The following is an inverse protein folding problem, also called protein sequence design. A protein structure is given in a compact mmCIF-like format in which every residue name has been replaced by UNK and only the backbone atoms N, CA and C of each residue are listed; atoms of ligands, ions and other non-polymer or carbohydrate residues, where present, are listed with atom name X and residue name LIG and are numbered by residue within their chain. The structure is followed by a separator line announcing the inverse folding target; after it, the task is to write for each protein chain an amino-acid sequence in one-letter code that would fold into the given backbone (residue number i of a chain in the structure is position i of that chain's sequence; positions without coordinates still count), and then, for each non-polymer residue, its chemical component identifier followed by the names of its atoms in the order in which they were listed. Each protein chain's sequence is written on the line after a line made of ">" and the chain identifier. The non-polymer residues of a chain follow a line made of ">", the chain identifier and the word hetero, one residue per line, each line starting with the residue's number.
data_IF_893676804222
#
_entry.id   IF_893676804222
#
_cell.length_a   1.000
_cell.length_b   1.000
_cell.length_c   1.000
_cell.angle_alpha   90.00
_cell.angle_beta   90.00
_cell.angle_gamma   90.00
#
_symmetry.space_group_name_H-M   'P 1'
#
loop_
_entity.id
_entity.type
_entity.pdbx_description
1 polymer ?
#
# COMPACT_ATOMS: atom_id res chain seq x y z
N UNK A 1 -64.75 43.01 42.86
CA UNK A 1 -63.45 43.49 42.84
C UNK A 1 -62.67 41.92 42.14
N UNK A 2 -61.82 41.88 41.34
CA UNK A 2 -60.82 41.28 40.95
C UNK A 2 -61.44 39.82 40.40
N UNK A 3 -61.18 39.64 39.06
CA UNK A 3 -61.33 38.32 38.11
C UNK A 3 -60.07 37.63 38.36
N UNK A 4 -60.60 36.61 38.53
CA UNK A 4 -59.15 35.77 38.75
C UNK A 4 -59.23 34.53 37.51
N UNK A 5 -58.89 35.02 36.36
CA UNK A 5 -58.60 34.06 35.26
C UNK A 5 -57.89 32.83 35.61
N UNK A 6 -58.70 31.40 35.11
CA UNK A 6 -57.75 30.42 35.21
C UNK A 6 -56.84 30.34 33.89
N UNK A 7 -55.53 30.27 34.30
CA UNK A 7 -54.54 30.13 33.19
C UNK A 7 -53.88 29.05 33.84
N UNK A 8 -53.60 27.77 33.26
CA UNK A 8 -53.24 26.10 33.16
C UNK A 8 -52.47 26.30 32.71
N UNK A 9 -51.15 26.96 32.66
CA UNK A 9 -49.82 27.10 31.22
C UNK A 9 -49.45 25.61 31.51
N UNK A 10 -49.28 24.19 31.36
CA UNK A 10 -48.98 23.43 31.26
C UNK A 10 -47.82 23.66 30.50
N UNK A 11 -46.65 24.04 30.55
CA UNK A 11 -45.18 24.05 29.99
C UNK A 11 -44.89 22.37 29.83
N UNK A 12 -45.44 21.24 29.21
CA UNK A 12 -44.99 20.58 28.31
C UNK A 12 -43.56 20.68 28.14
N UNK A 13 -42.08 20.65 28.59
CA UNK A 13 -41.29 20.59 27.83
C UNK A 13 -41.39 19.04 27.45
N UNK A 14 -41.99 18.98 25.98
CA UNK A 14 -41.32 17.93 25.15
C UNK A 14 -40.55 18.19 24.66
N UNK A 15 -39.29 17.90 25.55
CA UNK A 15 -37.81 17.77 24.94
C UNK A 15 -38.44 16.37 23.72
N UNK A 16 -38.17 17.17 22.71
CA UNK A 16 -37.91 16.38 20.88
C UNK A 16 -36.48 15.49 21.08
N UNK A 17 -36.89 14.71 21.19
CA UNK A 17 -36.11 13.18 20.82
C UNK A 17 -34.90 13.36 20.06
N UNK A 18 -33.94 12.82 21.22
CA UNK A 18 -32.82 12.47 21.31
C UNK A 18 -32.01 11.41 21.59
N UNK A 19 -33.33 10.31 21.73
CA UNK A 19 -32.73 9.37 22.11
C UNK A 19 -32.87 8.12 21.21
N UNK A 20 -32.45 8.11 20.17
CA UNK A 20 -32.06 7.33 19.09
C UNK A 20 -31.23 7.64 18.19
N UNK A 21 -30.28 8.08 18.51
CA UNK A 21 -28.46 8.07 18.23
C UNK A 21 -27.88 7.05 19.08
N UNK A 22 -28.34 5.96 18.70
CA UNK A 22 -27.53 4.61 19.11
C UNK A 22 -26.00 5.34 18.62
N UNK A 23 -25.07 5.59 19.55
CA UNK A 23 -23.83 5.66 19.73
C UNK A 23 -23.13 4.78 18.41
N UNK A 24 -23.02 4.70 16.85
CA UNK A 24 -22.78 3.75 16.25
C UNK A 24 -21.23 4.06 15.91
N UNK A 25 -20.13 3.07 16.58
CA UNK A 25 -18.94 3.21 16.79
C UNK A 25 -18.17 2.44 15.50
N UNK A 26 -17.03 3.15 15.43
CA UNK A 26 -16.33 2.03 14.35
C UNK A 26 -15.15 0.78 15.34
N UNK A 27 -15.09 -0.41 14.84
CA UNK A 27 -13.74 -1.26 15.50
C UNK A 27 -12.43 -0.85 14.71
N UNK A 28 -11.36 -0.80 15.51
CA UNK A 28 -9.87 -1.41 15.07
C UNK A 28 -9.14 -2.75 15.51
N UNK A 29 -8.47 -3.35 15.35
CA UNK A 29 -8.02 -4.29 15.56
C UNK A 29 -6.47 -3.94 15.60
N UNK A 30 -5.75 -4.38 15.91
CA UNK A 30 -4.12 -4.63 15.52
C UNK A 30 -3.76 -5.96 16.26
N UNK A 31 -2.88 -6.45 15.21
CA UNK A 31 -1.81 -7.58 15.53
C UNK A 31 -0.53 -7.22 15.59
N UNK A 32 0.40 -8.03 15.77
CA UNK A 32 1.86 -7.63 15.54
C UNK A 32 2.46 -8.76 15.35
N UNK A 33 2.06 -9.86 15.28
CA UNK A 33 2.96 -10.75 15.25
C UNK A 33 4.13 -11.33 16.03
N UNK A 34 3.55 -11.49 17.65
CA UNK A 34 4.08 -11.67 18.84
C UNK A 34 5.30 -10.84 18.91
N UNK A 35 5.36 -9.30 18.23
CA UNK A 35 6.29 -8.45 18.24
C UNK A 35 5.46 -7.08 19.59
N UNK A 36 5.69 -7.44 20.77
CA UNK A 36 4.90 -6.52 21.42
C UNK A 36 5.01 -4.64 20.95
N UNK A 37 4.00 -4.28 20.76
CA UNK A 37 3.65 -2.46 20.15
C UNK A 37 3.30 -1.91 20.00
N UNK A 38 3.39 -0.62 20.45
CA UNK A 38 2.64 0.67 21.05
C UNK A 38 1.14 0.57 19.72
N UNK A 39 0.29 1.09 19.89
CA UNK A 39 -0.27 1.51 18.88
C UNK A 39 -0.95 3.19 19.00
N UNK A 40 -0.66 4.01 17.81
CA UNK A 40 -1.63 5.64 18.34
C UNK A 40 -2.52 5.29 17.03
N UNK A 41 -3.39 6.10 17.34
CA UNK A 41 -4.63 6.71 16.51
C UNK A 41 -4.28 8.35 16.71
N UNK A 42 -3.97 9.05 15.13
CA UNK A 42 -3.76 10.42 15.22
C UNK A 42 -3.01 10.31 16.24
N UNK A 43 -1.58 10.18 16.13
CA UNK A 43 -0.55 10.13 16.97
C UNK A 43 -0.95 10.29 18.99
N UNK A 44 -2.46 10.16 19.05
CA UNK A 44 -2.62 9.35 20.66
C UNK A 44 -2.50 8.26 20.57
N UNK A 45 -1.85 8.06 21.82
CA UNK A 45 -1.49 6.64 22.05
C UNK A 45 -3.07 5.73 22.61
N UNK A 46 -3.10 4.29 21.89
CA UNK A 46 -4.71 4.07 21.75
C UNK A 46 -4.33 2.54 23.29
N UNK A 47 -3.80 1.95 22.75
CA UNK A 47 -3.08 0.78 23.29
C UNK A 47 -2.24 -0.17 23.23
N UNK A 48 -1.39 -1.08 23.60
CA UNK A 48 -0.16 -2.06 22.92
C UNK A 48 -1.14 -3.23 22.39
N UNK A 49 -0.28 -3.20 21.52
CA UNK A 49 -1.18 -4.76 20.44
C UNK A 49 -0.56 -5.97 20.81
N UNK A 50 -1.25 -7.22 21.11
CA UNK A 50 -3.10 -6.97 20.78
C UNK A 50 -3.99 -6.38 20.88
N UNK A 51 -4.75 -5.28 20.56
CA UNK A 51 -6.04 -4.59 20.84
C UNK A 51 -6.96 -5.03 19.71
N UNK A 52 -8.08 -4.58 20.61
CA UNK A 52 -9.41 -4.64 19.92
C UNK A 52 -10.62 -3.19 20.43
N UNK A 53 -10.18 -2.44 19.69
CA UNK A 53 -10.92 -1.20 20.18
C UNK A 53 -12.24 -1.10 19.67
N UNK A 54 -13.41 -1.26 19.96
CA UNK A 54 -14.74 -1.46 19.01
C UNK A 54 -15.36 0.38 19.66
N UNK A 55 -15.14 0.97 20.19
CA UNK A 55 -16.21 2.42 20.90
C UNK A 55 -15.43 3.61 20.20
N UNK A 56 -15.14 3.64 18.45
CA UNK A 56 -14.24 4.44 18.26
C UNK A 56 -15.30 5.37 16.93
N UNK A 57 -15.39 6.63 16.99
CA UNK A 57 -15.76 7.13 16.50
C UNK A 57 -15.35 7.20 14.72
N UNK A 58 -16.75 6.74 14.32
CA UNK A 58 -16.13 6.44 12.55
C UNK A 58 -15.74 7.78 11.76
N UNK A 59 -14.75 7.29 10.95
CA UNK A 59 -13.59 8.75 10.40
C UNK A 59 -12.17 7.62 10.30
N UNK A 60 -11.40 8.72 9.23
CA UNK A 60 -10.64 8.62 9.00
C UNK A 60 -9.34 8.72 9.67
N UNK A 61 -8.39 7.90 9.73
CA UNK A 61 -7.50 7.71 10.82
C UNK A 61 -6.07 7.50 10.69
N UNK A 62 -5.31 8.03 11.10
CA UNK A 62 -3.61 8.08 10.97
C UNK A 62 -3.27 6.43 11.74
N UNK A 63 -2.86 5.59 11.77
CA UNK A 63 -2.51 4.45 12.53
C UNK A 63 -1.13 4.28 12.82
N UNK A 64 -0.02 4.55 13.85
CA UNK A 64 1.16 4.07 14.15
C UNK A 64 1.39 3.24 14.80
N UNK A 65 2.36 1.93 14.31
CA UNK A 65 2.75 0.74 15.32
C UNK A 65 4.03 0.96 15.34
N UNK A 66 4.24 1.43 17.15
CA UNK A 66 5.50 1.09 17.24
C UNK A 66 5.87 0.24 17.85
N UNK A 67 6.90 -0.55 17.84
CA UNK A 67 7.52 -1.76 18.11
C UNK A 67 8.46 -1.02 19.75
N UNK A 68 7.85 -2.21 20.89
CA UNK A 68 8.98 -2.24 22.30
C UNK A 68 10.48 -2.27 21.38
N UNK A 69 10.56 -3.09 20.55
CA UNK A 69 11.93 -3.18 20.18
C UNK A 69 12.91 -2.44 19.49
N UNK A 70 13.63 -1.54 19.89
CA UNK A 70 14.01 -0.31 18.80
C UNK A 70 15.32 -0.63 17.63
N UNK A 71 14.87 -2.28 18.13
CA UNK A 71 16.09 -2.13 16.51
C UNK A 71 14.53 -2.63 14.88
N UNK A 72 13.55 -2.93 15.63
CA UNK A 72 12.64 -3.03 14.68
C UNK A 72 11.84 -1.65 14.27
N UNK A 73 11.29 -1.30 13.00
CA UNK A 73 11.18 -0.09 12.46
C UNK A 73 9.45 0.04 12.79
N UNK A 74 9.04 1.13 13.46
CA UNK A 74 7.66 1.63 13.04
C UNK A 74 7.21 1.52 12.06
N UNK A 75 6.16 2.04 12.15
CA UNK A 75 4.76 1.77 10.79
C UNK A 75 4.20 2.64 10.83
N UNK A 76 3.24 3.03 9.82
CA UNK A 76 1.95 4.38 9.49
C UNK A 76 1.70 4.25 8.49
N UNK A 77 0.41 4.03 8.46
CA UNK A 77 -0.34 3.51 7.34
C UNK A 77 -2.04 4.48 7.83
N UNK A 78 -2.73 4.85 7.08
CA UNK A 78 -4.24 5.63 7.13
C UNK A 78 -5.04 4.83 7.26
N UNK A 79 -6.01 4.62 7.92
CA UNK A 79 -7.19 4.11 7.74
C UNK A 79 -8.69 4.38 7.71
N UNK A 80 -9.79 3.39 7.26
CA UNK A 80 -11.13 4.36 7.23
C UNK A 80 -11.62 3.81 7.97
N UNK A 81 -12.12 4.11 9.41
CA UNK A 81 -13.21 3.17 10.31
C UNK A 81 -14.74 3.41 10.18
N UNK A 82 -15.33 2.43 9.65
CA UNK A 82 -16.47 2.74 9.04
C UNK A 82 -17.45 2.35 10.30
N UNK A 83 -18.66 2.88 10.02
CA UNK A 83 -19.66 2.83 11.04
C UNK A 83 -20.31 1.39 11.02
N UNK A 84 -19.68 0.40 12.20
CA UNK A 84 -20.73 -0.89 12.41
C UNK A 84 -19.41 -2.10 12.00
N UNK A 85 -18.63 -1.33 11.49
CA UNK A 85 -17.38 -2.41 10.84
C UNK A 85 -16.06 -2.09 11.62
N UNK A 86 -15.30 -3.68 11.28
CA UNK A 86 -14.27 -3.50 12.26
C UNK A 86 -13.25 -3.51 11.36
N UNK A 87 -12.12 -2.88 11.31
CA UNK A 87 -10.87 -2.51 10.52
C UNK A 87 -9.63 -3.64 11.06
N UNK A 88 -9.27 -4.37 10.81
CA UNK A 88 -8.39 -5.36 10.75
C UNK A 88 -6.83 -4.77 10.76
N UNK A 89 -5.94 -4.89 11.25
CA UNK A 89 -4.35 -5.28 10.41
C UNK A 89 -3.87 -5.50 11.56
N UNK A 90 -2.95 -6.59 10.73
CA UNK A 90 -1.83 -7.76 10.90
C UNK A 90 -0.61 -7.22 10.35
N UNK A 91 0.45 -6.77 11.35
CA UNK A 91 1.99 -6.29 11.17
C UNK A 91 2.97 -7.16 11.08
N UNK A 92 3.82 -7.28 10.83
CA UNK A 92 5.35 -8.04 11.14
C UNK A 92 6.62 -6.91 11.01
N UNK A 93 6.25 -6.36 12.24
CA UNK A 93 7.65 -5.07 11.91
C UNK A 93 9.35 -6.03 12.15
N UNK A 94 9.89 -5.91 11.15
CA UNK A 94 11.43 -5.92 10.72
C UNK A 94 12.61 -5.11 11.28
N UNK A 95 13.93 -5.37 11.09
CA UNK A 95 14.60 -4.14 11.01
C UNK A 95 14.83 -3.38 9.94
N UNK A 96 14.35 -3.15 9.42
CA UNK A 96 14.30 -2.80 8.01
C UNK A 96 12.72 -2.30 7.06
N UNK A 97 12.25 -1.14 6.77
CA UNK A 97 10.69 -1.03 6.20
C UNK A 97 10.37 -2.21 4.99
N UNK A 98 11.56 -2.45 4.35
CA UNK A 98 11.06 -3.26 3.13
C UNK A 98 11.07 -4.87 3.58
N UNK A 99 11.80 -5.15 4.42
CA UNK A 99 11.34 -6.45 5.22
C UNK A 99 10.63 -6.91 6.13
N UNK A 100 9.53 -5.74 6.65
CA UNK A 100 8.72 -5.48 6.97
C UNK A 100 7.33 -5.80 6.01
N UNK A 101 6.34 -6.43 6.73
CA UNK A 101 5.08 -6.62 5.75
C UNK A 101 3.75 -6.97 6.77
N UNK A 102 2.72 -7.41 5.87
CA UNK A 102 0.87 -7.63 6.58
C UNK A 102 0.48 -6.90 5.95
N UNK A 103 -0.96 -7.19 6.28
CA UNK A 103 -2.44 -6.95 6.01
C UNK A 103 -3.00 -5.96 6.35
N UNK A 104 -3.94 -5.25 5.63
CA UNK A 104 -5.20 -4.50 6.54
C UNK A 104 -6.07 -5.00 5.64
N UNK A 105 -7.22 -4.89 6.62
CA UNK A 105 -8.54 -5.31 5.79
C UNK A 105 -9.90 -4.58 6.33
N UNK A 106 -10.42 -3.90 5.11
CA UNK A 106 -11.51 -3.05 5.46
C UNK A 106 -12.83 -3.43 4.61
N UNK A 107 -13.61 -3.00 5.01
CA UNK A 107 -14.90 -3.56 4.28
C UNK A 107 -15.83 -2.14 4.18
N UNK A 108 -16.32 -2.06 2.94
CA UNK A 108 -16.47 -0.76 2.40
C UNK A 108 -18.33 -1.54 1.97
N UNK A 109 -19.47 -0.87 2.20
CA UNK A 109 -20.84 -0.99 2.19
C UNK A 109 -20.84 -0.98 0.18
N UNK A 110 -21.88 -1.63 -0.32
CA UNK A 110 -21.82 -1.50 -2.05
C UNK A 110 -23.33 -1.01 -1.97
N UNK A 111 -23.27 -0.28 -3.27
CA UNK A 111 -24.34 0.58 -3.99
C UNK A 111 -25.79 -0.47 -3.66
N UNK A 112 -25.24 -1.72 -4.60
CA UNK A 112 -25.68 -3.10 -4.76
C UNK A 112 -25.80 -4.10 -3.72
N UNK A 113 -26.97 -4.13 -2.36
CA UNK A 113 -26.47 -4.99 -1.58
C UNK A 113 -26.62 -6.55 -1.49
N UNK A 114 -26.90 -6.71 -2.96
CA UNK A 114 -27.05 -8.03 -3.73
C UNK A 114 -25.52 -8.76 -4.17
N UNK A 115 -24.97 -7.98 -4.28
CA UNK A 115 -23.68 -8.38 -4.63
C UNK A 115 -22.43 -8.38 -3.67
N UNK A 116 -21.36 -9.06 -3.79
CA UNK A 116 -20.22 -9.15 -2.95
C UNK A 116 -19.05 -8.81 -4.04
N UNK A 117 -17.63 -8.17 -3.36
CA UNK A 117 -16.96 -8.07 -3.93
C UNK A 117 -15.05 -8.43 -3.00
N UNK A 118 -14.39 -8.86 -3.71
CA UNK A 118 -12.90 -8.56 -3.39
C UNK A 118 -12.02 -7.30 -3.57
N UNK A 119 -11.30 -6.90 -2.84
CA UNK A 119 -10.78 -6.18 -3.87
C UNK A 119 -9.27 -6.32 -3.55
N UNK A 120 -8.07 -6.41 -4.10
CA UNK A 120 -6.74 -6.74 -3.47
C UNK A 120 -5.97 -5.59 -3.96
N UNK A 121 -5.10 -5.07 -2.92
CA UNK A 121 -4.07 -3.67 -3.52
C UNK A 121 -2.88 -4.45 -2.45
N UNK A 122 -1.64 -4.22 -3.38
CA UNK A 122 -0.02 -4.95 -2.86
C UNK A 122 0.71 -3.64 -2.71
N UNK A 123 1.64 -3.53 -1.92
CA UNK A 123 3.26 -2.91 -1.93
C UNK A 123 3.97 -4.09 -1.79
N UNK A 124 4.60 -4.00 -2.64
CA UNK A 124 4.86 -3.55 -4.03
C UNK A 124 3.66 -3.96 -5.22
N UNK A 125 3.39 -2.85 -5.85
CA UNK A 125 2.41 -3.47 -6.96
C UNK A 125 2.77 -4.11 -7.76
N UNK A 126 1.96 -4.98 -8.36
CA UNK A 126 1.90 -6.30 -9.67
C UNK A 126 2.47 -7.93 -9.05
N UNK A 127 2.05 -7.83 -7.33
CA UNK A 127 1.79 -9.29 -6.90
C UNK A 127 0.90 -9.81 -7.84
N UNK A 128 0.72 -11.41 -7.87
CA UNK A 128 0.07 -12.26 -8.35
C UNK A 128 -1.11 -12.49 -6.95
N UNK A 129 -2.17 -12.55 -7.37
CA UNK A 129 -3.44 -13.18 -6.60
C UNK A 129 -3.68 -14.23 -7.22
N UNK A 130 -4.38 -14.95 -6.43
CA UNK A 130 -4.57 -16.36 -6.37
C UNK A 130 -6.07 -16.16 -5.60
N UNK A 131 -7.10 -16.26 -5.98
CA UNK A 131 -8.96 -16.68 -4.99
C UNK A 131 -8.73 -18.28 -4.86
N UNK A 132 -9.14 -18.73 -3.86
CA UNK A 132 -9.82 -19.90 -3.85
C UNK A 132 -9.24 -21.31 -4.51
N UNK A 133 -7.84 -20.78 -4.79
CA UNK A 133 -6.56 -21.65 -6.06
C UNK A 133 -7.45 -20.92 -7.14
N UNK A 134 -8.26 -20.18 -7.95
CA UNK A 134 -8.53 -19.97 -9.21
C UNK A 134 -7.73 -18.80 -9.84
N UNK A 135 -8.35 -18.50 -10.83
CA UNK A 135 -7.98 -17.46 -11.71
C UNK A 135 -7.05 -16.85 -10.65
N UNK A 136 -5.56 -16.74 -11.45
CA UNK A 136 -4.38 -15.85 -10.89
C UNK A 136 -4.82 -13.85 -11.85
N UNK A 137 -4.55 -13.25 -10.78
CA UNK A 137 -4.81 -11.95 -11.16
C UNK A 137 -3.40 -11.35 -11.02
N UNK A 138 -3.54 -9.79 -11.16
CA UNK A 138 -2.16 -8.77 -10.58
C UNK A 138 -2.78 -7.78 -10.12
N UNK A 139 -2.46 -7.64 -8.63
CA UNK A 139 -3.02 -6.48 -7.89
C UNK A 139 -2.14 -5.25 -9.08
N UNK A 140 -3.08 -4.12 -8.63
CA UNK A 140 -4.29 -4.13 -7.75
C UNK A 140 -5.18 -4.46 -9.05
N UNK A 141 -6.52 -5.31 -7.92
CA UNK A 141 -7.61 -6.13 -8.90
C UNK A 141 -8.90 -5.54 -8.24
N UNK A 142 -9.79 -5.74 -8.70
CA UNK A 142 -11.39 -5.45 -7.65
C UNK A 142 -11.84 -7.63 -8.43
N UNK A 143 -12.13 -8.38 -7.42
CA UNK A 143 -13.08 -9.73 -8.37
C UNK A 143 -14.28 -9.46 -7.73
N UNK A 144 -15.38 -9.42 -8.86
CA UNK A 144 -17.21 -9.19 -8.70
C UNK A 144 -17.31 -10.58 -8.38
N UNK A 145 -18.43 -10.44 -7.44
CA UNK A 145 -19.34 -11.69 -7.66
C UNK A 145 -18.98 -12.92 -6.79
N UNK A 146 -17.94 -12.93 -6.46
CA UNK A 146 -17.28 -13.96 -4.98
C UNK A 146 -18.48 -13.46 -4.47
N UNK A 147 -18.81 -15.35 -3.37
CA UNK A 147 -19.87 -15.93 -2.86
C UNK A 147 -19.73 -15.49 -1.54
N UNK A 148 -20.58 -15.09 -0.73
CA UNK A 148 -20.58 -14.82 0.89
C UNK A 148 -20.19 -16.25 1.59
N UNK A 149 -19.15 -16.05 2.41
CA UNK A 149 -18.40 -17.15 2.90
C UNK A 149 -17.18 -16.95 3.44
N UNK A 150 -16.25 -17.94 3.83
CA UNK A 150 -14.97 -17.99 3.95
C UNK A 150 -14.32 -18.64 2.84
N UNK A 151 -13.28 -17.58 2.14
CA UNK A 151 -12.58 -17.71 1.00
C UNK A 151 -11.06 -17.74 1.63
N UNK A 152 -10.38 -18.07 0.78
CA UNK A 152 -8.79 -18.37 1.18
C UNK A 152 -8.34 -17.85 -0.39
N UNK A 153 -7.05 -17.13 0.51
CA UNK A 153 -6.38 -16.46 -1.03
C UNK A 153 -4.96 -16.18 -0.37
N UNK A 154 -3.86 -16.77 -2.11
CA UNK A 154 -2.74 -16.71 -1.67
C UNK A 154 -2.37 -15.40 -2.72
N UNK A 155 -0.82 -14.70 -2.10
CA UNK A 155 -0.17 -13.73 -2.63
C UNK A 155 1.49 -13.93 -2.95
N UNK A 156 1.85 -13.73 -4.22
CA UNK A 156 3.06 -13.96 -4.68
C UNK A 156 3.56 -13.03 -5.62
N UNK A 157 4.97 -12.86 -4.73
CA UNK A 157 5.88 -11.46 -5.91
C UNK A 157 7.29 -12.01 -5.83
N UNK A 158 7.68 -12.39 -6.52
CA UNK A 158 9.43 -13.02 -6.83
C UNK A 158 10.55 -11.93 -6.01
N UNK A 159 11.04 -12.57 -5.39
CA UNK A 159 11.88 -11.88 -3.92
C UNK A 159 11.25 -11.03 -3.16
N UNK A 160 9.54 -11.85 -2.23
CA UNK A 160 9.34 -11.49 -1.49
C UNK A 160 8.70 -12.24 -0.94
N UNK A 161 8.21 -12.95 0.35
CA UNK A 161 7.26 -13.65 1.40
C UNK A 161 6.56 -13.73 0.57
N UNK A 162 5.74 -14.73 0.37
CA UNK A 162 4.45 -15.19 0.26
C UNK A 162 3.59 -15.07 1.25
N UNK A 163 2.09 -14.73 0.76
CA UNK A 163 1.33 -15.03 2.28
C UNK A 163 0.00 -15.68 1.76
N UNK A 164 -0.60 -16.24 2.86
CA UNK A 164 -1.81 -17.41 2.65
C UNK A 164 -2.79 -16.94 3.87
N UNK A 165 -3.59 -16.16 3.44
CA UNK A 165 -4.71 -16.00 4.60
C UNK A 165 -6.46 -16.21 4.24
N UNK A 166 -7.06 -15.80 5.04
CA UNK A 166 -8.30 -16.19 5.18
C UNK A 166 -9.53 -15.16 5.25
N UNK A 167 -10.56 -15.20 4.22
CA UNK A 167 -11.20 -13.92 5.02
C UNK A 167 -13.09 -13.97 5.06
N UNK A 168 -13.82 -13.60 5.29
CA UNK A 168 -14.82 -13.82 5.55
C UNK A 168 -15.86 -12.69 4.23
N UNK A 169 -16.02 -13.16 3.49
CA UNK A 169 -17.26 -12.45 2.15
C UNK A 169 -18.26 -12.06 2.69
N UNK A 170 -18.77 -11.14 2.67
CA UNK A 170 -20.25 -10.52 3.11
C UNK A 170 -20.94 -9.85 2.29
N UNK A 171 -21.98 -10.51 1.75
CA UNK A 171 -22.79 -10.03 1.10
C UNK A 171 -23.11 -8.16 0.87
N UNK A 172 -23.56 -7.77 -0.22
CA UNK A 172 -23.87 -5.91 0.27
C UNK A 172 -22.48 -5.36 0.31
N UNK A 173 -21.48 -6.34 0.71
CA UNK A 173 -19.81 -5.24 0.92
C UNK A 173 -18.97 -5.62 -0.09
N UNK A 174 -17.85 -5.17 -0.20
CA UNK A 174 -16.50 -5.42 -0.52
C UNK A 174 -15.81 -5.98 0.62
N UNK A 175 -14.76 -6.70 0.46
CA UNK A 175 -13.86 -6.73 0.96
C UNK A 175 -12.44 -6.21 0.75
N UNK A 176 -12.55 -5.56 1.21
CA UNK A 176 -10.68 -4.58 0.29
C UNK A 176 -9.22 -4.73 1.50
N UNK A 177 -8.86 -5.75 1.02
CA UNK A 177 -7.44 -6.53 1.45
C UNK A 177 -6.30 -5.93 0.73
N UNK A 178 -5.85 -4.65 1.75
CA UNK A 178 -4.17 -4.24 1.51
C UNK A 178 -2.87 -5.01 2.00
N UNK A 179 -2.27 -5.51 0.70
CA UNK A 179 -0.95 -6.20 1.79
C UNK A 179 0.33 -5.27 1.28
N UNK A 180 1.15 -5.31 2.23
CA UNK A 180 2.76 -4.97 1.86
C UNK A 180 3.31 -6.03 2.41
N UNK A 181 3.74 -7.20 1.08
CA UNK A 181 4.69 -7.83 0.94
C UNK A 181 6.22 -7.95 1.65
N UNK A 182 6.70 -8.44 2.52
CA UNK A 182 8.07 -8.44 3.08
C UNK A 182 8.98 -9.09 2.17
N UNK A 183 10.36 -8.44 2.24
CA UNK A 183 11.27 -8.76 1.16
C UNK A 183 11.81 -9.80 1.76
N UNK A 184 12.49 -10.99 0.82
CA UNK A 184 13.23 -12.26 1.24
C UNK A 184 14.69 -11.41 1.54
N UNK A 185 15.09 -11.47 2.95
CA UNK A 185 16.46 -10.97 2.91
C UNK A 185 17.84 -11.91 1.96
N UNK A 186 18.11 -11.18 0.99
CA UNK A 186 19.50 -12.15 0.54
C UNK A 186 20.46 -12.42 1.10
N UNK A 187 20.16 -13.73 0.55
CA UNK A 187 21.62 -15.03 1.58
C UNK A 187 23.28 -14.33 0.74
N UNK A 188 23.83 -13.66 1.91
CA UNK A 188 25.00 -13.32 1.92
C UNK A 188 25.83 -14.27 0.62
N UNK A 189 26.62 -13.65 -0.07
CA UNK A 189 27.06 -14.73 -1.48
C UNK A 189 28.40 -15.51 -1.11
N UNK A 190 28.75 -14.61 0.28
CA UNK A 190 29.68 -15.46 1.11
C UNK A 190 29.33 -16.89 1.60
N UNK A 191 28.51 -17.23 1.84
CA UNK A 191 27.54 -18.49 2.29
C UNK A 191 27.03 -19.60 0.96
N UNK A 192 27.23 -18.83 -0.15
CA UNK A 192 26.55 -19.67 -1.22
C UNK A 192 28.10 -20.55 -1.35
N UNK A 193 28.45 -22.05 -0.93
CA UNK A 193 29.02 -22.32 -1.22
C UNK A 193 29.29 -22.55 -2.60
N UNK A 194 30.52 -22.28 -3.09
CA UNK A 194 30.96 -22.68 -5.15
C UNK A 194 30.68 -23.97 -5.50
N UNK A 195 29.77 -24.03 -6.11
CA UNK A 195 29.39 -25.19 -6.83
C UNK A 195 31.15 -25.33 -7.42
N UNK A 196 31.44 -26.74 -7.26
CA UNK A 196 32.95 -27.02 -7.25
C UNK A 196 33.29 -27.94 -8.77
N UNK A 197 33.36 -26.35 -9.59
CA UNK A 197 33.61 -27.18 -10.83
C UNK A 197 34.90 -27.20 -11.07
N UNK A 198 34.88 -28.70 -11.29
CA UNK A 198 36.65 -29.36 -12.05
C UNK A 198 37.12 -28.83 -12.83
N UNK A 199 38.23 -28.58 -13.34
CA UNK A 199 38.58 -27.40 -13.47
C UNK A 199 39.47 -28.42 -15.07
N UNK A 200 39.08 -28.26 -16.14
CA UNK A 200 40.14 -28.88 -17.38
C UNK A 200 40.41 -27.71 -18.17
N UNK A 201 41.42 -27.58 -18.09
CA UNK A 201 42.40 -26.21 -18.58
C UNK A 201 42.75 -26.42 -19.81
N UNK A 202 42.86 -25.43 -20.75
CA UNK A 202 43.80 -25.08 -21.96
C UNK A 202 43.84 -23.70 -22.43
N UNK A 203 44.97 -23.54 -21.86
CA UNK A 203 46.15 -22.87 -22.62
C UNK A 203 45.94 -21.61 -23.63
N UNK A 204 45.59 -20.37 -23.82
CA UNK A 204 46.22 -19.46 -24.30
C UNK A 204 46.73 -18.95 -25.34
N UNK A 205 46.88 -17.61 -26.02
CA UNK A 205 46.12 -17.20 -27.35
C UNK A 205 47.24 -16.47 -28.01
N UNK A 206 47.50 -15.42 -29.20
CA UNK A 206 47.60 -13.98 -28.47
C UNK A 206 46.96 -13.26 -29.86
N UNK A 207 46.14 -11.61 -29.44
CA UNK A 207 46.77 -10.80 -30.30
C UNK A 207 46.27 -10.41 -31.99
N UNK A 208 46.03 -9.23 -32.06
CA UNK A 208 46.11 -8.46 -32.44
C UNK A 208 45.59 -7.10 -32.81
N UNK A 209 46.29 -5.97 -32.54
CA UNK A 209 45.36 -4.73 -33.43
C UNK A 209 44.76 -3.61 -33.42
N UNK A 210 44.39 -2.50 -32.90
CA UNK A 210 44.03 -1.00 -33.38
C UNK A 210 42.64 -0.82 -33.93
N UNK A 211 42.22 0.42 -33.78
CA UNK A 211 42.40 2.28 -33.37
C UNK A 211 40.91 2.79 -32.97
N UNK A 212 41.30 3.58 -32.79
CA UNK A 212 39.98 4.58 -32.53
C UNK A 212 38.80 5.47 -33.27
N UNK A 213 37.62 5.85 -32.79
CA UNK A 213 37.20 6.92 -33.40
C UNK A 213 36.64 8.10 -32.33
N UNK A 214 37.00 9.55 -32.62
CA UNK A 214 36.83 10.46 -31.71
C UNK A 214 35.85 11.50 -32.29
N UNK A 215 34.55 12.05 -31.98
CA UNK A 215 33.96 13.35 -32.78
C UNK A 215 33.43 13.71 -31.63
N UNK A 216 33.95 14.97 -31.42
CA UNK A 216 33.09 16.28 -30.34
C UNK A 216 31.81 17.28 -31.27
N UNK A 217 30.81 17.25 -29.77
CA UNK A 217 30.36 18.88 -30.01
C UNK A 217 28.78 19.03 -30.21
N UNK A 218 28.67 19.94 -29.73
CA UNK A 218 27.60 20.28 -28.68
C UNK A 218 26.57 21.30 -29.36
N UNK A 219 25.35 21.16 -28.79
CA UNK A 219 24.21 22.52 -28.59
C UNK A 219 23.57 23.02 -29.89
N UNK A 220 22.49 23.41 -29.60
CA UNK A 220 21.69 24.66 -28.52
C UNK A 220 21.07 24.54 -27.65
N UNK A 221 20.87 25.37 -27.19
CA UNK A 221 20.01 25.69 -25.74
C UNK A 221 18.90 26.46 -25.97
N UNK A 222 17.70 26.40 -25.12
CA UNK A 222 16.43 27.31 -24.39
C UNK A 222 15.72 26.69 -23.68
N UNK A 223 14.94 26.85 -22.22
CA UNK A 223 15.47 27.81 -21.91
C UNK A 223 15.34 27.50 -20.03
N UNK A 224 16.06 26.99 -19.13
CA UNK A 224 15.56 27.48 -17.57
C UNK A 224 14.52 26.79 -16.58
N UNK A 225 15.44 25.41 -16.24
CA UNK A 225 15.98 25.29 -14.66
C UNK A 225 15.27 25.45 -13.32
N UNK A 226 15.36 24.89 -12.40
CA UNK A 226 16.33 23.61 -11.75
C UNK A 226 15.53 22.27 -11.17
N UNK A 227 16.45 21.21 -11.34
CA UNK A 227 18.02 20.78 -10.87
C UNK A 227 18.03 20.11 -12.24
N UNK A 228 19.36 19.56 -12.36
CA UNK A 228 20.09 18.48 -13.59
C UNK A 228 19.82 17.09 -13.04
N UNK A 229 18.50 17.19 -12.16
CA UNK A 229 18.61 15.63 -11.54
C UNK A 229 17.61 15.22 -12.30
N UNK A 230 17.49 14.21 -13.23
CA UNK A 230 16.60 13.00 -13.56
C UNK A 230 15.87 12.17 -12.38
N UNK A 231 14.13 11.61 -12.92
CA UNK A 231 14.04 10.36 -12.31
C UNK A 231 13.92 9.29 -12.85
N UNK A 232 15.17 8.13 -12.84
CA UNK A 232 15.42 6.65 -13.52
C UNK A 232 14.12 6.34 -12.66
N UNK A 233 13.42 5.28 -13.78
CA UNK A 233 12.74 4.30 -13.88
C UNK A 233 13.41 2.94 -13.59
N UNK A 234 13.61 2.34 -12.54
CA UNK A 234 13.80 0.92 -12.54
C UNK A 234 13.46 -0.54 -12.90
N UNK A 235 14.24 -1.54 -13.43
CA UNK A 235 12.91 -2.54 -13.34
C UNK A 235 12.27 -3.07 -12.24
N UNK A 236 10.87 -3.29 -12.67
CA UNK A 236 9.74 -3.24 -11.91
C UNK A 236 8.90 -4.89 -12.47
N UNK A 237 9.72 -5.46 -12.99
CA UNK A 237 9.05 -6.99 -13.47
C UNK A 237 7.61 -7.15 -13.65
N UNK A 238 7.19 -5.85 -14.08
CA UNK A 238 5.31 -5.48 -14.29
C UNK A 238 5.04 -5.14 -15.93
N UNK A 239 4.36 -5.94 -16.15
CA UNK A 239 4.11 -5.63 -17.99
C UNK A 239 3.11 -5.69 -18.42
N UNK A 240 3.02 -4.51 -19.32
CA UNK A 240 1.90 -4.11 -19.90
C UNK A 240 1.69 -4.35 -21.25
N UNK A 241 1.21 -4.75 -22.30
CA UNK A 241 1.36 -4.76 -23.72
C UNK A 241 2.75 -5.54 -24.25
N UNK A 242 3.44 -6.09 -23.32
CA UNK A 242 4.56 -6.64 -23.68
C UNK A 242 6.04 -5.86 -23.44
N UNK A 243 5.34 -4.71 -22.59
CA UNK A 243 6.68 -3.74 -22.26
C UNK A 243 6.99 -3.59 -20.91
N UNK A 244 7.95 -3.62 -20.08
CA UNK A 244 7.82 -3.82 -18.69
C UNK A 244 7.61 -1.92 -18.03
N UNK A 245 6.84 -2.09 -17.59
CA UNK A 245 5.95 -0.41 -17.38
C UNK A 245 6.08 -0.24 -15.71
N UNK A 246 6.43 1.23 -15.13
CA UNK A 246 5.49 1.42 -13.89
C UNK A 246 4.86 2.34 -14.11
N UNK A 247 3.74 2.45 -13.13
CA UNK A 247 2.38 3.19 -12.86
C UNK A 247 2.63 4.70 -12.58
N UNK A 248 2.40 5.23 -13.12
CA UNK A 248 2.40 6.73 -12.35
C UNK A 248 0.59 7.03 -12.29
N UNK A 249 0.36 7.63 -10.85
CA UNK A 249 -0.25 7.51 -10.41
C UNK A 249 -0.82 9.32 -10.04
N UNK A 250 -1.85 9.56 -10.02
CA UNK A 250 -2.33 11.38 -10.25
C UNK A 250 -2.27 11.64 -8.67
N UNK A 251 -2.06 10.88 -7.63
CA UNK A 251 -1.76 11.47 -6.12
C UNK A 251 -0.24 10.36 -5.85
N UNK A 252 0.34 10.69 -4.76
CA UNK A 252 1.42 10.10 -3.84
C UNK A 252 0.76 8.95 -2.94
N UNK A 253 0.11 7.80 -3.89
CA UNK A 253 -0.86 6.89 -3.02
C UNK A 253 -1.48 5.38 -3.76
N UNK A 254 -0.95 4.47 -3.53
CA UNK A 254 -1.61 3.61 -4.73
C UNK A 254 -2.72 3.35 -4.56
N UNK A 255 -3.79 4.26 -3.71
CA UNK A 255 -5.28 3.99 -3.85
C UNK A 255 -5.89 5.41 -5.19
N UNK A 256 -4.73 5.84 -5.79
CA UNK A 256 -4.93 7.08 -6.30
C UNK A 256 -5.57 6.69 -7.83
N UNK A 257 -5.98 7.35 -8.46
CA UNK A 257 -6.05 6.68 -9.64
C UNK A 257 -4.59 7.04 -10.55
N UNK A 258 -4.41 5.44 -11.17
CA UNK A 258 -3.60 5.67 -12.86
C UNK A 258 -3.94 6.94 -13.85
N UNK A 259 -2.80 7.64 -13.67
CA UNK A 259 -2.52 8.73 -14.98
C UNK A 259 -2.10 8.05 -16.38
N UNK A 260 -1.37 6.92 -16.09
CA UNK A 260 -0.88 5.86 -16.96
C UNK A 260 0.50 5.66 -16.70
N UNK A 261 1.18 4.83 -17.59
CA UNK A 261 2.27 3.97 -17.75
C UNK A 261 3.64 4.29 -17.95
N UNK A 262 4.93 4.46 -17.30
CA UNK A 262 6.04 4.65 -18.11
C UNK A 262 7.02 3.70 -17.74
N UNK A 263 7.46 3.44 -18.86
CA UNK A 263 8.83 2.17 -19.42
C UNK A 263 9.87 2.07 -18.37
N UNK A 264 10.46 1.35 -17.92
CA UNK A 264 11.06 0.29 -17.19
C UNK A 264 12.48 1.05 -18.10
N UNK A 265 13.58 1.57 -17.25
CA UNK A 265 15.09 2.13 -17.45
C UNK A 265 14.97 3.38 -18.43
N UNK A 266 13.61 4.19 -18.48
CA UNK A 266 13.45 5.32 -18.57
C UNK A 266 13.99 6.15 -18.19
N UNK A 267 14.29 7.46 -18.30
CA UNK A 267 14.10 8.56 -17.74
C UNK A 267 13.48 9.93 -17.48
N UNK A 268 13.01 10.41 -16.69
CA UNK A 268 11.80 11.65 -16.56
C UNK A 268 12.28 12.68 -15.80
N UNK A 269 11.55 14.20 -16.02
CA UNK A 269 11.92 15.66 -15.79
C UNK A 269 10.99 14.86 -14.21
N UNK A 270 11.76 15.56 -13.31
CA UNK A 270 11.33 15.73 -12.21
C UNK A 270 9.88 16.45 -11.86
N UNK A 271 9.03 16.23 -11.55
CA UNK A 271 7.50 17.42 -11.15
C UNK A 271 7.65 18.45 -10.31
N UNK A 272 8.42 18.13 -9.11
CA UNK A 272 8.34 18.58 -7.93
C UNK A 272 8.94 17.48 -6.72
N UNK A 273 8.97 18.48 -5.14
CA UNK A 273 10.01 17.73 -3.92
C UNK A 273 9.02 16.20 -3.87
N UNK A 274 9.94 15.24 -4.03
CA UNK A 274 9.35 13.73 -3.52
C UNK A 274 8.86 13.90 -2.45
N UNK A 275 8.21 12.37 -2.12
CA UNK A 275 7.29 12.63 -1.08
C UNK A 275 7.49 10.99 -0.71
N UNK A 276 7.27 10.91 0.55
CA UNK A 276 7.99 9.42 1.65
C UNK A 276 7.68 8.71 0.74
N UNK A 277 7.59 7.55 0.01
CA UNK A 277 7.46 6.73 -0.95
C UNK A 277 7.64 6.89 -1.99
N UNK A 278 7.54 7.83 -2.46
CA UNK A 278 7.06 8.50 -4.01
C UNK A 278 7.89 9.22 -4.67
N UNK A 279 7.98 9.70 -6.07
CA UNK A 279 8.88 10.42 -6.91
C UNK A 279 8.17 11.00 -7.21
N UNK A 280 8.24 12.28 -7.72
CA UNK A 280 7.48 12.87 -8.75
C UNK A 280 7.97 13.25 -9.51
N UNK A 281 7.35 12.95 -11.19
CA UNK A 281 7.24 13.48 -12.57
C UNK A 281 6.79 13.91 -13.41
N UNK A 282 6.79 14.89 -14.18
CA UNK A 282 6.37 15.44 -15.52
C UNK A 282 6.00 14.25 -16.13
N UNK A 283 4.88 13.38 -16.59
CA UNK A 283 4.18 12.87 -17.64
C UNK A 283 3.47 13.71 -18.01
N UNK A 284 2.62 13.71 -19.55
CA UNK A 284 2.30 14.35 -20.56
C UNK A 284 2.41 15.29 -19.96
N UNK A 285 3.05 16.21 -19.42
CA UNK A 285 2.91 18.22 -19.23
C UNK A 285 1.76 18.31 -17.86
N UNK A 286 1.86 16.92 -17.33
CA UNK A 286 1.57 17.03 -16.71
C UNK A 286 2.11 16.91 -15.18
N UNK A 287 1.42 16.74 -13.53
CA UNK A 287 2.50 16.26 -12.44
C UNK A 287 1.99 14.74 -12.03
N UNK A 288 2.99 13.95 -12.21
CA UNK A 288 2.75 12.44 -11.88
C UNK A 288 3.52 12.10 -10.59
N UNK A 289 3.13 10.79 -10.41
CA UNK A 289 3.87 10.20 -8.87
C UNK A 289 4.05 9.08 -9.39
N UNK A 290 5.48 8.57 -9.26
CA UNK A 290 5.83 6.83 -9.03
C UNK A 290 6.06 6.19 -7.94
N UNK A 291 6.29 5.17 -8.00
CA UNK A 291 6.58 4.57 -6.37
C UNK A 291 8.44 4.73 -6.44
N UNK A 292 8.85 5.15 -5.34
CA UNK A 292 10.58 5.76 -5.00
C UNK A 292 10.67 4.39 -5.16
N UNK A 293 10.12 2.52 -4.70
CA UNK A 293 11.05 1.89 -4.45
C UNK A 293 11.20 1.19 -6.44
N UNK A 294 10.60 1.58 -7.13
CA UNK A 294 10.66 1.32 -8.64
C UNK A 294 11.23 2.45 -9.01
N UNK A 295 12.00 3.89 -8.58
CA UNK A 295 12.45 4.70 -9.32
C UNK A 295 13.38 5.91 -8.34
N UNK A 296 14.63 5.74 -8.59
CA UNK A 296 15.65 7.26 -8.28
C UNK A 296 15.96 8.51 -8.92
N UNK A 297 15.97 8.80 -8.11
CA UNK A 297 16.60 10.74 -8.59
C UNK A 297 18.20 10.21 -8.82
N UNK A 298 18.69 10.82 -9.89
CA UNK A 298 19.93 10.83 -10.59
C UNK A 298 20.60 12.15 -11.59
#
# INVERSE_FOLDING_TARGET
>A
MKRFLIVIVASLFLSGCSILDKNTTAGLQVITNDKPSSVFLDGQFLEKAPLIEKNIKPGTYGVRIEPDDPTLVPYETSVTLRKGLLTVITWKPDTRPELSGGVIYEMEPLKNKQQSEVSFITIPDGAIVALDGHEKEFAPVIVPGVDPGQHEFEITLPSYESQQHTINVVQGYRMIVRVKLAKLEAIPESEMEPPVSEVEAATQPPADTTEPLDIKQASPSAEASPSGQLVRILPTNFFQDDREVLRVRSQPSTESATAGFVEANSTHTPGGEAKLGWNSIIYNGALGWVSSDYSRLE
#
